data_IF_633823793162
#
_entry.id   IF_633823793162
#
_cell.length_a   1.000
_cell.length_b   1.000
_cell.length_c   1.000
_cell.angle_alpha   90.00
_cell.angle_beta   90.00
_cell.angle_gamma   90.00
#
_symmetry.space_group_name_H-M   'P 1'
#
loop_
_entity.id
_entity.type
_entity.pdbx_description
1 polymer ?
#
# COMPACT_ATOMS: atom_id res chain seq x y z
N UNK A 1 2.59 15.41 -25.67
CA UNK A 1 2.50 13.78 -25.25
C UNK A 1 4.28 14.06 -25.98
N UNK A 2 4.59 12.74 -25.30
CA UNK A 2 6.43 12.76 -26.14
C UNK A 2 5.99 11.50 -26.97
N UNK A 3 6.04 11.71 -28.38
CA UNK A 3 5.72 10.88 -29.25
C UNK A 3 6.56 9.92 -29.11
N UNK A 4 8.15 10.03 -28.82
CA UNK A 4 9.07 8.76 -28.92
C UNK A 4 8.94 8.11 -27.59
N UNK A 5 8.81 8.48 -26.66
CA UNK A 5 8.46 7.34 -25.37
C UNK A 5 7.13 6.74 -26.01
N UNK A 6 6.30 7.05 -26.44
CA UNK A 6 4.88 6.33 -27.03
C UNK A 6 5.64 5.13 -28.01
N UNK A 7 6.49 5.52 -28.69
CA UNK A 7 6.74 4.40 -29.67
C UNK A 7 7.56 3.76 -29.13
N UNK A 8 8.33 3.71 -28.19
CA UNK A 8 9.80 2.98 -27.45
C UNK A 8 8.13 1.85 -26.45
N UNK A 9 7.45 2.73 -25.98
CA UNK A 9 6.41 1.88 -25.40
C UNK A 9 5.76 0.71 -26.36
N UNK A 10 4.98 1.51 -27.71
CA UNK A 10 4.56 0.42 -28.65
C UNK A 10 4.76 -0.92 -29.09
N UNK A 11 7.03 -0.57 -29.10
CA UNK A 11 7.75 -1.65 -29.69
C UNK A 11 8.13 -2.30 -28.69
N UNK A 12 8.12 -2.36 -27.83
CA UNK A 12 8.45 -2.94 -26.16
C UNK A 12 7.39 -4.26 -25.89
N UNK A 13 5.68 -3.27 -26.09
CA UNK A 13 4.94 -4.24 -26.09
C UNK A 13 4.58 -5.67 -26.77
N UNK A 14 5.04 -4.85 -28.52
CA UNK A 14 4.70 -5.55 -29.57
C UNK A 14 5.92 -7.38 -29.40
N UNK A 15 7.06 -6.67 -29.11
CA UNK A 15 7.92 -7.42 -28.90
C UNK A 15 7.70 -8.35 -27.63
N UNK A 16 7.24 -7.98 -26.38
CA UNK A 16 6.52 -8.73 -25.48
C UNK A 16 5.46 -9.49 -25.50
N UNK A 17 4.54 -8.93 -26.46
CA UNK A 17 3.48 -9.69 -26.83
C UNK A 17 3.25 -10.98 -27.82
N UNK A 18 4.24 -10.60 -28.53
CA UNK A 18 4.33 -11.14 -29.90
C UNK A 18 3.07 -11.28 -31.07
N UNK A 19 2.62 -9.48 -30.91
CA UNK A 19 1.38 -8.86 -31.75
C UNK A 19 1.49 -7.71 -31.52
N UNK A 20 1.42 -6.76 -33.10
CA UNK A 20 1.14 -5.25 -33.19
C UNK A 20 -0.56 -4.60 -32.87
N UNK A 21 -1.32 -6.02 -32.70
CA UNK A 21 -2.55 -5.70 -32.44
C UNK A 21 -3.08 -5.69 -31.04
N UNK A 22 -2.62 -4.21 -30.50
CA UNK A 22 -2.97 -4.33 -29.16
C UNK A 22 -3.43 -2.87 -29.29
N UNK A 23 -4.31 -2.57 -27.93
CA UNK A 23 -4.93 -1.28 -27.79
C UNK A 23 -3.95 -0.79 -26.60
N UNK A 24 -3.64 0.61 -26.28
CA UNK A 24 -3.30 0.73 -25.02
C UNK A 24 -4.33 2.52 -24.84
N UNK A 25 -4.68 2.16 -23.19
CA UNK A 25 -5.19 3.01 -22.95
C UNK A 25 -4.72 3.68 -21.52
N UNK A 26 -4.18 4.61 -21.46
CA UNK A 26 -3.59 5.69 -20.54
C UNK A 26 -4.64 5.28 -19.62
N UNK A 27 -4.25 5.47 -18.24
CA UNK A 27 -5.19 5.83 -16.87
C UNK A 27 -4.82 7.67 -16.59
N UNK A 28 -5.77 7.88 -16.01
CA UNK A 28 -5.79 9.22 -15.68
C UNK A 28 -4.40 9.22 -14.35
N UNK A 29 -3.68 10.23 -14.64
CA UNK A 29 -2.56 10.14 -14.18
C UNK A 29 -2.41 10.46 -12.59
N UNK A 30 -1.83 9.86 -11.34
CA UNK A 30 -1.59 10.42 -10.15
C UNK A 30 -0.69 11.79 -10.14
N UNK A 31 -0.27 11.98 -8.84
CA UNK A 31 0.89 12.82 -8.55
C UNK A 31 2.43 12.23 -8.18
N UNK A 32 2.57 11.07 -9.29
CA UNK A 32 3.72 10.63 -9.38
C UNK A 32 4.24 10.31 -10.44
N UNK A 33 5.63 10.24 -10.61
CA UNK A 33 6.20 10.35 -12.23
C UNK A 33 6.18 9.12 -12.99
N UNK A 34 5.42 8.50 -12.72
CA UNK A 34 4.84 6.68 -13.04
C UNK A 34 3.31 7.17 -13.74
N UNK A 35 2.92 6.69 -15.25
CA UNK A 35 2.05 6.72 -15.62
C UNK A 35 1.65 5.07 -16.33
N UNK A 36 0.41 4.99 -15.96
CA UNK A 36 -0.47 3.89 -16.07
C UNK A 36 -1.06 3.80 -17.44
N UNK A 37 -1.27 2.34 -18.37
CA UNK A 37 -2.30 2.13 -19.44
C UNK A 37 -2.74 0.48 -19.60
N UNK A 38 -3.86 0.58 -19.59
CA UNK A 38 -4.08 -0.66 -20.05
C UNK A 38 -3.90 -1.20 -21.06
N UNK A 39 -3.31 -2.56 -21.71
CA UNK A 39 -2.84 -2.81 -22.61
C UNK A 39 -4.02 -4.14 -23.05
N UNK A 40 -4.71 -4.02 -24.26
CA UNK A 40 -5.72 -4.80 -24.44
C UNK A 40 -5.45 -5.87 -25.64
N UNK A 41 -5.13 -6.94 -25.35
CA UNK A 41 -4.77 -7.91 -26.69
C UNK A 41 -5.74 -9.03 -26.52
N UNK A 42 -6.57 -8.93 -27.77
CA UNK A 42 -8.04 -9.85 -27.97
C UNK A 42 -9.10 -10.07 -26.34
N UNK A 43 -8.60 -10.91 -25.50
CA UNK A 43 -9.96 -11.25 -24.27
C UNK A 43 -9.00 -10.90 -23.20
N UNK A 44 -7.15 -10.59 -23.09
CA UNK A 44 -6.79 -10.50 -22.19
C UNK A 44 -6.45 -9.08 -22.11
N UNK A 45 -6.46 -8.52 -20.69
CA UNK A 45 -5.77 -7.29 -19.95
C UNK A 45 -4.37 -7.35 -19.52
N UNK A 46 -3.91 -6.07 -19.75
CA UNK A 46 -2.50 -6.12 -18.59
C UNK A 46 -2.52 -4.98 -17.80
N UNK A 47 -1.65 -4.43 -17.15
CA UNK A 47 -1.60 -3.34 -17.14
C UNK A 47 0.11 -2.58 -17.19
N UNK A 48 0.70 -1.78 -17.82
CA UNK A 48 1.52 -1.18 -18.44
C UNK A 48 1.83 -0.16 -17.49
N UNK A 49 3.11 -0.55 -16.24
CA UNK A 49 3.59 1.06 -15.75
C UNK A 49 4.82 1.40 -16.74
N UNK A 50 4.72 2.79 -16.48
CA UNK A 50 6.06 3.42 -17.26
C UNK A 50 6.47 4.47 -17.08
N UNK A 51 7.46 4.16 -16.35
CA UNK A 51 8.21 4.85 -15.06
C UNK A 51 9.83 5.40 -16.10
N UNK A 52 9.54 6.57 -16.39
CA UNK A 52 10.89 7.21 -16.91
C UNK A 52 12.22 7.04 -15.67
N UNK A 53 13.23 5.92 -16.40
CA UNK A 53 14.44 6.13 -15.55
C UNK A 53 15.32 7.34 -14.83
N UNK A 54 15.01 8.56 -15.50
CA UNK A 54 15.82 9.58 -15.42
C UNK A 54 14.63 10.30 -14.11
N UNK A 55 13.69 10.00 -13.48
CA UNK A 55 12.68 9.91 -12.68
C UNK A 55 12.36 9.36 -12.00
N UNK A 56 12.13 8.53 -12.12
CA UNK A 56 12.08 6.73 -10.95
C UNK A 56 12.61 5.81 -11.19
N UNK A 57 12.72 5.48 -10.29
CA UNK A 57 13.71 4.30 -10.11
C UNK A 57 12.51 3.00 -10.29
N UNK A 58 12.54 2.00 -10.71
CA UNK A 58 11.67 0.55 -10.98
C UNK A 58 12.13 -0.51 -10.01
N UNK A 59 13.48 -0.42 -9.67
CA UNK A 59 14.26 -1.30 -9.27
C UNK A 59 13.38 -2.02 -7.64
N UNK A 60 12.83 -1.12 -7.02
CA UNK A 60 12.08 -1.15 -5.95
C UNK A 60 10.83 -1.74 -6.11
N UNK A 61 10.14 -1.15 -6.53
CA UNK A 61 9.02 -2.03 -7.30
C UNK A 61 9.15 -3.42 -7.55
N UNK A 62 10.02 -3.43 -8.17
CA UNK A 62 10.20 -5.05 -8.88
C UNK A 62 9.88 -6.26 -7.67
N UNK A 63 11.61 -5.52 -6.70
CA UNK A 63 12.24 -6.35 -5.77
C UNK A 63 11.14 -6.63 -4.55
N UNK A 64 10.11 -5.73 -4.37
CA UNK A 64 9.78 -6.11 -3.41
C UNK A 64 8.12 -6.84 -3.93
N UNK A 65 7.71 -6.31 -4.96
CA UNK A 65 6.67 -7.27 -6.18
C UNK A 65 6.87 -8.67 -5.94
N UNK A 66 8.59 -9.18 -6.02
CA UNK A 66 8.84 -10.47 -6.45
C UNK A 66 8.96 -10.84 -5.35
N UNK A 67 9.13 -10.06 -4.04
CA UNK A 67 9.57 -10.63 -2.41
C UNK A 67 7.97 -10.88 -1.89
N UNK A 68 6.86 -10.28 -2.18
CA UNK A 68 5.45 -10.07 -1.99
C UNK A 68 5.20 -11.65 -2.72
N UNK A 69 4.83 -11.74 -4.01
CA UNK A 69 4.46 -12.79 -5.02
C UNK A 69 5.13 -14.24 -4.24
N UNK A 70 6.02 -14.03 -4.29
CA UNK A 70 7.14 -15.40 -3.86
C UNK A 70 6.42 -15.85 -2.30
N UNK A 71 6.19 -14.80 -1.66
CA UNK A 71 5.78 -15.21 -0.02
C UNK A 71 4.15 -15.43 0.15
N UNK A 72 3.38 -15.34 -0.96
CA UNK A 72 1.96 -15.88 -1.12
C UNK A 72 1.12 -14.28 -1.17
N UNK A 73 1.82 -13.19 -0.55
CA UNK A 73 0.77 -11.82 -0.83
C UNK A 73 0.43 -11.83 -2.69
N UNK A 74 -0.89 -11.75 -2.52
CA UNK A 74 -1.60 -11.14 -4.07
C UNK A 74 -1.28 -9.81 -4.19
N UNK A 75 -0.03 -9.86 -4.90
CA UNK A 75 0.40 -9.04 -5.88
C UNK A 75 0.44 -8.67 -7.57
N UNK A 76 0.23 -7.61 -7.97
CA UNK A 76 0.10 -7.70 -9.60
C UNK A 76 1.06 -8.93 -9.84
N UNK A 77 0.93 -9.58 -11.02
CA UNK A 77 2.26 -10.50 -10.85
C UNK A 77 2.80 -9.40 -12.53
N UNK A 78 4.52 -9.81 -12.52
CA UNK A 78 4.97 -9.43 -13.09
C UNK A 78 5.00 -10.06 -14.57
N UNK A 79 4.48 -9.45 -15.37
CA UNK A 79 4.93 -10.50 -16.99
C UNK A 79 6.33 -10.02 -17.60
N UNK A 80 6.32 -9.21 -17.91
CA UNK A 80 7.86 -8.53 -18.27
C UNK A 80 8.21 -7.21 -17.99
N UNK A 81 9.16 -7.45 -17.69
CA UNK A 81 10.09 -5.85 -17.55
C UNK A 81 11.15 -5.76 -18.17
N UNK A 82 11.54 -4.27 -18.24
CA UNK A 82 12.74 -3.73 -19.12
C UNK A 82 13.18 -2.67 -17.89
N UNK A 83 14.06 -2.65 -17.07
CA UNK A 83 14.63 -1.84 -16.21
C UNK A 83 15.30 -0.51 -17.00
N UNK A 84 15.77 -1.28 -18.40
CA UNK A 84 16.69 0.50 -19.03
C UNK A 84 15.79 1.39 -19.13
N UNK A 85 14.32 0.89 -19.45
CA UNK A 85 13.62 1.83 -20.26
C UNK A 85 12.36 1.99 -19.30
N UNK A 86 12.51 1.32 -18.02
CA UNK A 86 11.67 1.70 -16.89
C UNK A 86 10.19 1.78 -17.51
N UNK A 87 10.22 0.17 -18.07
CA UNK A 87 9.02 -0.35 -18.61
C UNK A 87 8.57 -1.92 -17.80
N UNK A 88 7.30 -2.04 -16.74
CA UNK A 88 7.09 -2.98 -16.53
C UNK A 88 5.47 -3.38 -17.21
N UNK A 89 4.91 -4.72 -17.73
CA UNK A 89 3.97 -4.73 -17.84
C UNK A 89 3.48 -6.21 -17.06
N UNK A 90 2.11 -5.69 -16.14
CA UNK A 90 2.00 -6.30 -15.17
C UNK A 90 0.57 -7.36 -15.01
N UNK A 91 -0.15 -7.93 -14.58
CA UNK A 91 -1.18 -8.38 -13.78
C UNK A 91 -2.50 -6.92 -14.21
N UNK A 92 -3.13 -6.95 -14.98
CA UNK A 92 -4.24 -6.27 -14.66
C UNK A 92 -5.66 -6.92 -13.30
N UNK A 93 -5.49 -6.12 -12.78
CA UNK A 93 -6.53 -6.56 -11.64
C UNK A 93 -7.95 -5.79 -11.81
N UNK A 94 -8.00 -5.04 -12.77
CA UNK A 94 -9.23 -4.71 -13.08
C UNK A 94 -9.78 -3.35 -12.69
N UNK A 95 -10.87 -2.59 -12.24
CA UNK A 95 -11.39 -1.80 -12.34
C UNK A 95 -11.89 -1.48 -10.50
N UNK A 96 -12.20 -2.53 -10.06
CA UNK A 96 -12.89 -2.58 -8.93
C UNK A 96 -11.88 -2.65 -7.32
N UNK A 97 -11.90 -1.19 -6.77
CA UNK A 97 -11.55 -1.08 -5.52
C UNK A 97 -12.48 -1.29 -4.08
N UNK A 98 -11.62 -1.93 -3.73
CA UNK A 98 -12.38 -2.01 -2.54
C UNK A 98 -13.17 -1.10 -1.69
N UNK A 99 -12.74 0.50 -1.84
CA UNK A 99 -13.38 1.92 -0.94
C UNK A 99 -14.53 1.62 -1.96
N UNK A 100 -14.73 1.12 -3.17
CA UNK A 100 -16.20 1.53 -3.86
C UNK A 100 -17.29 0.41 -3.52
N UNK A 101 -16.74 -0.51 -2.96
CA UNK A 101 -17.91 -1.58 -2.62
C UNK A 101 -18.05 -1.75 -0.60
N UNK A 102 -17.99 -0.79 -0.23
CA UNK A 102 -17.88 -0.70 1.60
C UNK A 102 -18.97 -0.19 1.58
N UNK A 103 -20.33 -0.80 2.44
CA UNK A 103 -20.82 -0.34 3.21
C UNK A 103 -21.19 -0.84 3.90
N UNK A 104 -22.40 -1.27 5.12
CA UNK A 104 -22.77 -1.21 6.28
C UNK A 104 -22.91 -2.85 6.42
N UNK A 105 -23.58 -3.03 5.05
CA UNK A 105 -23.71 -4.84 4.88
C UNK A 105 -22.42 -6.04 4.64
N UNK A 106 -22.02 -4.83 3.45
CA UNK A 106 -20.38 -5.77 2.95
C UNK A 106 -19.39 -5.65 4.14
N UNK A 107 -19.26 -4.61 4.67
CA UNK A 107 -17.53 -4.76 5.64
C UNK A 107 -17.24 -5.27 5.97
N UNK A 108 -17.64 -6.08 6.70
CA UNK A 108 -17.31 -7.04 7.66
C UNK A 108 -16.75 -8.35 6.99
N UNK A 109 -17.22 -8.45 5.74
CA UNK A 109 -16.97 -9.77 4.90
C UNK A 109 -15.46 -9.23 4.12
N UNK A 110 -15.65 -8.39 4.06
CA UNK A 110 -14.36 -7.54 3.06
C UNK A 110 -12.91 -7.21 4.27
N UNK A 111 -12.82 -6.80 4.87
CA UNK A 111 -11.92 -6.80 5.94
C UNK A 111 -11.84 -7.55 6.65
N UNK A 112 -12.70 -8.93 6.82
CA UNK A 112 -12.08 -10.36 7.26
C UNK A 112 -11.33 -10.89 6.18
N UNK A 113 -11.44 -10.66 4.87
CA UNK A 113 -10.51 -11.12 3.62
C UNK A 113 -9.03 -9.88 3.85
N UNK A 114 -8.96 -8.94 4.25
CA UNK A 114 -8.49 -7.68 3.89
C UNK A 114 -7.37 -8.26 5.48
N UNK A 115 -7.63 -8.72 6.72
CA UNK A 115 -7.24 -9.01 7.52
C UNK A 115 -6.40 -10.10 7.63
N UNK A 116 -6.93 -11.22 6.47
CA UNK A 116 -5.97 -12.38 6.31
C UNK A 116 -4.94 -12.10 5.63
N UNK A 117 -4.69 -11.10 4.63
CA UNK A 117 -3.80 -10.60 4.07
C UNK A 117 -3.06 -10.28 4.76
N UNK A 118 -3.86 -8.63 5.86
CA UNK A 118 -2.55 -8.12 6.23
C UNK A 118 -1.90 -9.35 7.13
N UNK A 119 -2.44 -10.29 8.03
CA UNK A 119 -1.78 -11.04 8.67
C UNK A 119 -0.35 -11.90 7.64
N UNK A 120 -1.48 -12.53 6.75
CA UNK A 120 0.25 -13.09 5.72
C UNK A 120 0.99 -12.33 5.40
N UNK A 121 1.05 -11.02 5.17
CA UNK A 121 2.34 -10.09 4.83
C UNK A 121 2.58 -9.70 6.44
N UNK A 122 2.16 -9.73 6.93
CA UNK A 122 2.87 -9.62 8.71
C UNK A 122 3.60 -10.95 9.69
N UNK A 123 3.31 -12.44 8.65
CA UNK A 123 3.97 -13.47 9.02
C UNK A 123 5.41 -13.77 7.95
N UNK A 124 5.50 -12.56 7.14
CA UNK A 124 7.02 -13.05 6.30
C UNK A 124 8.04 -12.27 7.01
N UNK A 125 9.05 -13.30 7.17
CA UNK A 125 10.15 -12.81 7.67
C UNK A 125 11.05 -11.55 6.27
N UNK A 126 10.93 -10.49 6.91
CA UNK A 126 11.24 -9.28 6.18
C UNK A 126 12.53 -8.54 6.51
N UNK A 127 13.18 -8.98 7.32
CA UNK A 127 14.45 -8.87 7.35
C UNK A 127 15.60 -8.60 6.25
N UNK A 128 16.32 -7.41 6.25
CA UNK A 128 17.32 -7.69 4.95
C UNK A 128 16.49 -7.10 3.91
N UNK A 129 15.14 -7.16 3.66
CA UNK A 129 14.61 -6.72 2.59
C UNK A 129 14.12 -5.76 2.59
N UNK A 130 13.17 -4.96 3.74
CA UNK A 130 13.00 -3.43 3.79
C UNK A 130 13.90 -2.75 5.06
N UNK A 131 13.48 -1.21 4.80
CA UNK A 131 14.34 -0.59 5.34
C UNK A 131 13.62 -0.58 6.89
N UNK A 132 13.99 -0.07 7.83
CA UNK A 132 13.31 0.10 9.27
C UNK A 132 11.93 1.29 9.72
N UNK A 133 11.21 1.25 10.06
CA UNK A 133 10.36 2.44 10.28
C UNK A 133 10.92 3.38 11.08
N UNK A 134 11.95 3.67 11.02
CA UNK A 134 13.06 4.88 12.03
C UNK A 134 12.28 5.66 13.09
N UNK A 135 12.75 6.10 13.95
CA UNK A 135 12.39 7.23 14.60
C UNK A 135 12.45 8.33 14.11
N UNK A 136 13.24 8.65 13.43
CA UNK A 136 13.86 9.66 12.08
C UNK A 136 12.54 9.68 11.28
N UNK A 137 12.17 8.58 10.52
CA UNK A 137 11.16 8.98 9.26
C UNK A 137 9.86 9.13 10.03
N UNK A 138 9.14 8.11 11.36
CA UNK A 138 8.41 8.25 12.12
C UNK A 138 8.13 10.11 12.26
N UNK A 139 9.03 10.16 13.42
CA UNK A 139 8.80 11.95 13.11
C UNK A 139 8.98 12.87 11.89
N UNK A 140 9.62 12.45 10.93
CA UNK A 140 9.33 13.79 9.77
C UNK A 140 8.22 13.42 9.20
N UNK A 141 7.36 12.15 9.05
CA UNK A 141 6.38 12.13 8.43
C UNK A 141 5.08 12.89 9.21
N UNK A 142 5.37 12.55 10.99
CA UNK A 142 4.15 13.21 11.59
C UNK A 142 4.47 14.92 11.60
N UNK A 143 5.95 15.36 11.18
CA UNK A 143 6.30 16.92 10.94
C UNK A 143 5.26 17.28 10.22
N UNK A 144 4.75 16.74 9.18
CA UNK A 144 3.79 17.10 8.28
C UNK A 144 2.40 18.02 8.91
N UNK A 145 1.70 17.04 9.79
CA UNK A 145 1.17 18.26 10.46
C UNK A 145 1.60 19.53 10.99
N UNK A 146 3.09 19.45 11.40
CA UNK A 146 3.26 21.24 11.42
C UNK A 146 3.42 21.84 10.38
N UNK A 147 4.34 21.63 9.65
CA UNK A 147 4.93 22.26 8.19
C UNK A 147 4.13 22.09 7.07
N UNK A 148 2.94 21.59 7.19
CA UNK A 148 2.06 21.51 5.98
C UNK A 148 0.47 21.78 6.45
N UNK A 149 0.03 21.21 7.46
CA UNK A 149 -1.38 21.27 7.81
C UNK A 149 -1.29 22.61 8.40
N UNK A 150 -1.24 22.58 9.77
CA UNK A 150 -1.42 24.00 10.55
C UNK A 150 -1.18 25.25 9.27
N UNK A 151 -0.14 25.08 8.78
CA UNK A 151 0.11 26.57 7.64
C UNK A 151 -1.20 26.68 6.74
N UNK A 152 -1.73 25.53 6.18
CA UNK A 152 -2.71 25.66 4.66
C UNK A 152 -3.99 26.35 6.17
N UNK A 153 -4.42 26.00 7.19
CA UNK A 153 -5.36 26.11 7.71
C UNK A 153 -4.85 27.21 8.96
N UNK A 154 -4.01 28.28 8.32
CA UNK A 154 -3.49 29.46 8.94
C UNK A 154 -3.37 28.94 10.44
N UNK A 155 -3.55 27.91 11.08
CA UNK A 155 -3.08 27.71 12.31
C UNK A 155 -1.53 28.29 12.72
N UNK A 156 -1.38 29.21 13.96
CA UNK A 156 0.23 28.82 14.28
C UNK A 156 -0.10 28.82 15.74
N UNK A 157 0.97 27.74 15.96
CA UNK A 157 1.23 27.56 17.81
C UNK A 157 2.13 28.10 18.06
N UNK A 158 1.20 28.27 19.28
CA UNK A 158 2.65 28.98 20.13
C UNK A 158 3.64 28.04 20.74
N UNK A 159 4.85 28.87 21.90
CA UNK A 159 5.94 27.90 21.36
C UNK A 159 5.49 26.53 22.80
N UNK A 160 4.58 27.12 23.45
CA UNK A 160 3.85 25.89 24.89
C UNK A 160 3.38 24.26 24.28
N UNK A 161 2.29 25.33 22.84
CA UNK A 161 1.85 24.04 21.99
C UNK A 161 2.53 23.18 21.02
N UNK A 162 3.94 24.11 20.61
CA UNK A 162 4.76 23.48 19.80
C UNK A 162 5.37 22.68 20.75
N UNK A 163 6.09 22.76 21.76
CA UNK A 163 6.64 22.37 22.61
C UNK A 163 5.78 20.99 23.18
N UNK A 164 4.58 20.76 23.21
CA UNK A 164 3.31 19.96 23.13
C UNK A 164 3.35 18.91 22.55
N UNK A 165 3.72 19.44 21.25
CA UNK A 165 3.01 18.76 19.83
C UNK A 165 4.53 17.85 19.75
N UNK A 166 5.81 18.30 19.88
CA UNK A 166 6.85 17.58 19.51
C UNK A 166 6.96 16.31 20.73
N UNK A 167 6.45 16.80 22.22
CA UNK A 167 6.38 15.75 23.23
C UNK A 167 5.87 14.33 22.81
N UNK A 168 4.43 14.87 22.22
CA UNK A 168 3.41 14.03 21.85
C UNK A 168 3.62 12.69 20.79
N UNK A 169 4.56 13.33 19.85
CA UNK A 169 5.12 12.56 18.43
C UNK A 169 6.51 11.73 19.20
N UNK A 170 7.33 12.61 20.04
CA UNK A 170 8.14 12.02 20.60
C UNK A 170 7.60 10.17 21.32
N UNK A 171 6.16 10.65 22.39
CA UNK A 171 5.72 9.32 22.66
C UNK A 171 5.05 8.65 21.83
N UNK A 172 4.33 8.69 20.82
CA UNK A 172 3.67 8.24 19.61
C UNK A 172 5.17 7.37 18.68
N UNK A 173 6.00 8.18 18.33
CA UNK A 173 7.16 7.50 17.63
C UNK A 173 7.60 5.91 18.61
N UNK A 174 8.10 6.29 19.67
CA UNK A 174 8.73 5.00 20.92
C UNK A 174 7.36 4.06 21.41
N UNK A 175 6.51 4.59 21.21
CA UNK A 175 4.94 3.32 21.04
C UNK A 175 5.04 2.66 20.00
N UNK A 176 4.78 2.89 18.82
CA UNK A 176 5.25 2.29 17.58
C UNK A 176 6.49 1.38 17.58
N UNK A 177 7.44 1.94 18.31
CA UNK A 177 9.05 1.70 18.00
C UNK A 177 9.27 0.34 19.41
N UNK A 178 8.48 0.23 20.26
CA UNK A 178 8.06 -0.35 21.48
C UNK A 178 7.28 -1.76 20.84
N UNK A 179 6.23 -1.76 19.67
CA UNK A 179 5.74 -2.89 19.10
C UNK A 179 6.56 -3.99 18.65
N UNK A 180 5.60 -4.97 18.57
CA UNK A 180 6.52 -5.69 17.52
C UNK A 180 6.99 -5.07 16.01
N UNK A 181 7.64 -6.05 15.47
CA UNK A 181 8.19 -5.05 14.54
C UNK A 181 8.09 -6.29 12.87
N UNK A 182 7.21 -5.64 12.01
CA UNK A 182 6.58 -6.67 11.03
C UNK A 182 6.66 -5.98 9.61
N UNK A 183 6.53 -6.71 8.19
CA UNK A 183 6.73 -5.93 7.24
C UNK A 183 5.46 -4.89 7.51
N UNK A 184 5.25 -3.51 7.07
CA UNK A 184 4.38 -2.60 7.27
C UNK A 184 3.98 -2.07 5.99
N UNK A 185 2.69 -2.32 5.02
CA UNK A 185 2.52 -1.40 3.66
C UNK A 185 2.21 0.01 3.94
N UNK A 186 2.35 0.69 4.76
CA UNK A 186 2.39 2.11 4.83
C UNK A 186 0.68 2.30 4.74
N UNK A 187 0.47 1.82 3.25
CA UNK A 187 -0.56 2.41 2.61
C UNK A 187 -1.49 1.69 2.68
N UNK A 188 -2.21 0.39 3.29
CA UNK A 188 -2.64 -0.34 3.53
C UNK A 188 -4.29 -0.08 3.99
N UNK A 189 -5.34 0.70 3.04
CA UNK A 189 -6.51 1.22 3.16
C UNK A 189 -7.18 1.05 1.38
N UNK A 190 -8.13 1.47 2.10
CA UNK A 190 -9.48 0.62 0.77
C UNK A 190 -9.49 0.94 -0.31
N UNK A 191 -8.92 1.99 -0.58
CA UNK A 191 -8.14 2.61 -2.38
C UNK A 191 -6.83 1.79 -2.69
N UNK A 192 -6.14 1.02 -1.78
CA UNK A 192 -4.66 0.58 -2.50
C UNK A 192 -5.28 -1.10 -2.41
N UNK A 193 -6.67 -1.46 -2.00
CA UNK A 193 -7.02 -2.88 -1.90
C UNK A 193 -8.19 -3.50 -3.26
N UNK A 194 -7.64 -4.22 -4.35
CA UNK A 194 -8.46 -4.30 -5.48
C UNK A 194 -9.15 -5.50 -5.31
N UNK A 195 -10.52 -5.62 -5.54
CA UNK A 195 -11.11 -6.84 -5.53
C UNK A 195 -11.38 -7.82 -6.63
N UNK A 196 -10.91 -8.80 -6.67
CA UNK A 196 -10.57 -10.08 -7.44
C UNK A 196 -11.84 -10.65 -7.61
N UNK A 197 -12.41 -10.50 -8.66
CA UNK A 197 -14.10 -10.66 -8.60
C UNK A 197 -14.17 -12.56 -9.02
N UNK A 198 -13.48 -12.80 -10.16
CA UNK A 198 -13.28 -14.10 -10.44
C UNK A 198 -12.92 -14.94 -9.49
N UNK A 199 -11.98 -14.32 -8.38
CA UNK A 199 -10.88 -15.40 -7.63
C UNK A 199 -11.49 -15.60 -6.36
N UNK A 200 -12.80 -14.58 -5.84
CA UNK A 200 -12.85 -14.16 -5.05
C UNK A 200 -11.62 -13.81 -3.70
N UNK A 201 -11.12 -12.95 -4.09
CA UNK A 201 -9.55 -12.34 -3.67
C UNK A 201 -9.61 -11.03 -3.42
N UNK A 202 -8.59 -10.62 -3.02
CA UNK A 202 -7.91 -8.88 -2.45
C UNK A 202 -6.73 -8.80 -3.18
N UNK A 203 -6.77 -8.24 -4.07
CA UNK A 203 -4.72 -7.67 -4.41
C UNK A 203 -4.65 -6.19 -3.98
N UNK A 204 -3.28 -6.06 -3.66
CA UNK A 204 -2.94 -5.05 -2.91
C UNK A 204 -1.88 -4.55 -3.45
N UNK A 205 -2.02 -3.34 -3.75
CA UNK A 205 -0.90 -2.36 -4.31
C UNK A 205 -0.19 -1.22 -3.79
N UNK A 206 0.13 -0.50 -4.75
CA UNK A 206 0.84 0.49 -4.02
C UNK A 206 2.57 0.15 -2.81
N UNK A 207 2.35 -0.76 -2.80
CA UNK A 207 3.35 -1.41 -1.66
C UNK A 207 4.97 -1.31 -1.86
N UNK A 208 5.74 -0.42 -2.69
CA UNK A 208 6.79 -0.45 -3.12
C UNK A 208 7.21 0.64 -1.69
N UNK A 209 6.97 1.02 -0.92
CA UNK A 209 7.06 2.16 0.30
C UNK A 209 7.03 1.61 1.44
N UNK A 210 7.09 -0.48 1.74
CA UNK A 210 7.10 -0.92 2.46
C UNK A 210 8.06 -0.94 3.32
N UNK A 211 7.76 -1.20 4.63
CA UNK A 211 9.10 -0.83 5.84
C UNK A 211 8.90 -2.21 6.99
N UNK A 212 9.48 -2.11 7.59
CA UNK A 212 10.07 -3.14 9.24
C UNK A 212 9.08 -1.81 9.84
N UNK A 213 8.15 -2.12 10.70
CA UNK A 213 7.57 -1.15 12.09
C UNK A 213 6.48 -1.73 12.44
N UNK A 214 5.39 -1.24 13.21
CA UNK A 214 4.79 -1.87 14.59
C UNK A 214 3.65 -2.49 13.55
N UNK A 215 3.34 -4.00 13.85
CA UNK A 215 2.31 -4.94 13.95
C UNK A 215 0.70 -3.83 13.80
N UNK A 216 0.74 -3.13 14.00
CA UNK A 216 -0.96 -1.95 14.27
C UNK A 216 -1.14 -1.62 13.49
N UNK A 217 0.32 -1.01 12.98
CA UNK A 217 -0.13 -0.05 11.71
C UNK A 217 -0.86 -0.02 10.58
N UNK A 218 -0.99 -0.83 9.80
CA UNK A 218 -1.99 -1.36 8.95
C UNK A 218 -3.16 -1.47 9.08
N UNK A 219 -3.74 -2.18 10.40
CA UNK A 219 -4.65 -2.15 10.40
C UNK A 219 -5.23 -0.78 11.40
N UNK A 220 -4.89 0.02 11.45
CA UNK A 220 -5.33 1.43 11.89
C UNK A 220 -5.40 1.85 10.52
N UNK A 221 -4.45 1.67 9.43
CA UNK A 221 -4.40 2.50 8.33
C UNK A 221 -6.04 1.80 7.13
N UNK A 222 -6.38 0.88 7.72
CA UNK A 222 -7.82 -0.39 7.05
C UNK A 222 -9.06 0.42 7.71
N UNK A 223 -8.73 0.34 9.35
CA UNK A 223 -10.14 0.50 10.27
C UNK A 223 -10.19 2.14 10.63
N UNK A 224 -9.11 2.75 10.53
CA UNK A 224 -9.54 4.43 10.33
C UNK A 224 -9.57 5.07 8.96
N UNK A 225 -9.76 4.10 7.62
CA UNK A 225 -9.74 4.76 6.88
C UNK A 225 -10.13 6.21 6.15
N UNK A 226 -8.86 6.76 5.66
CA UNK A 226 -9.20 8.66 5.42
C UNK A 226 -10.65 8.53 3.99
N UNK A 227 -10.82 7.67 3.74
CA UNK A 227 -11.48 7.71 2.60
C UNK A 227 -13.50 7.07 2.99
N UNK A 228 -13.12 6.58 4.06
CA UNK A 228 -14.20 5.76 4.64
C UNK A 228 -14.44 5.80 6.44
N UNK A 229 -15.72 6.11 6.79
CA UNK A 229 -15.70 6.20 8.05
C UNK A 229 -17.12 5.65 8.37
N UNK A 230 -16.45 5.12 9.98
CA UNK A 230 -17.42 3.94 10.59
C UNK A 230 -17.00 4.86 12.25
N UNK A 231 -18.36 3.79 12.64
CA UNK A 231 -18.35 3.82 14.66
C UNK A 231 -17.25 3.86 15.09
N UNK A 232 -16.94 4.07 16.46
CA UNK A 232 -15.80 3.47 16.92
C UNK A 232 -16.08 2.55 17.39
N UNK A 233 -17.12 1.85 17.71
CA UNK A 233 -17.53 0.29 18.20
C UNK A 233 -17.21 -0.87 17.34
N UNK A 234 -17.33 -0.07 16.35
CA UNK A 234 -17.24 -1.10 14.73
C UNK A 234 -15.94 -1.06 14.72
N UNK A 235 -14.80 0.16 14.70
CA UNK A 235 -13.08 -0.56 14.74
C UNK A 235 -12.67 -1.20 15.80
N UNK A 236 -13.45 -0.78 16.77
CA UNK A 236 -12.99 -1.45 18.14
C UNK A 236 -13.44 -3.42 18.13
N UNK A 237 -14.63 -3.20 17.70
CA UNK A 237 -15.16 -4.91 17.27
C UNK A 237 -14.05 -5.62 16.19
N UNK A 238 -13.67 -4.84 15.09
CA UNK A 238 -12.63 -5.06 14.27
C UNK A 238 -10.88 -5.53 15.02
N UNK A 239 -10.67 -4.41 15.35
CA UNK A 239 -9.68 -4.75 16.72
C UNK A 239 -9.50 -5.80 17.22
N UNK A 240 -10.47 -6.42 17.69
CA UNK A 240 -10.71 -7.71 18.34
C UNK A 240 -10.49 -8.87 17.48
N UNK A 241 -11.78 -9.11 16.34
CA UNK A 241 -11.64 -9.55 15.28
C UNK A 241 -10.26 -10.04 14.78
N UNK A 242 -9.06 -8.44 14.39
CA UNK A 242 -8.10 -9.32 13.89
C UNK A 242 -7.47 -9.77 15.15
N UNK A 243 -7.05 -9.37 15.94
CA UNK A 243 -6.13 -9.71 17.83
C UNK A 243 -6.66 -11.82 17.45
N UNK A 244 -8.10 -11.58 17.46
CA UNK A 244 -8.58 -13.35 17.56
C UNK A 244 -7.95 -14.17 16.27
N UNK A 245 -7.97 -13.46 14.84
CA UNK A 245 -6.92 -14.19 14.11
C UNK A 245 -5.47 -14.39 14.01
N UNK A 246 -4.66 -13.61 14.69
CA UNK A 246 -3.63 -13.42 15.03
C UNK A 246 -3.07 -14.99 15.54
N UNK A 247 -1.65 -15.71 14.83
CA UNK A 247 -0.96 -16.70 15.29
C UNK A 247 -0.61 -16.52 16.87
N UNK A 248 -0.81 -17.29 18.03
CA UNK A 248 -0.18 -17.25 18.87
C UNK A 248 1.46 -17.09 19.41
N UNK A 249 2.20 -16.66 18.42
CA UNK A 249 3.34 -16.06 18.49
C UNK A 249 3.12 -14.65 18.00
N UNK A 250 2.55 -14.41 17.84
CA UNK A 250 2.15 -12.88 17.49
C UNK A 250 1.49 -12.02 18.77
N UNK A 251 0.81 -13.00 19.75
CA UNK A 251 0.09 -12.89 20.98
C UNK A 251 1.01 -12.92 21.99
N UNK A 252 1.86 -13.10 22.05
CA UNK A 252 3.31 -13.54 23.41
C UNK A 252 3.36 -12.57 24.01
N UNK A 253 2.91 -12.20 25.13
CA UNK A 253 3.36 -11.55 25.90
C UNK A 253 2.44 -10.42 26.09
N UNK A 254 1.75 -10.37 24.89
CA UNK A 254 0.35 -9.22 24.91
C UNK A 254 -1.10 -9.87 25.10
N UNK A 255 -2.00 -9.10 25.81
CA UNK A 255 -2.99 -9.42 26.01
C UNK A 255 -3.83 -8.29 24.90
N UNK A 256 -5.35 -8.38 24.67
CA UNK A 256 -5.91 -7.69 24.01
C UNK A 256 -6.00 -5.96 24.33
N UNK A 257 -6.04 -6.20 25.77
CA UNK A 257 -5.69 -4.48 25.92
C UNK A 257 -4.50 -4.25 25.69
N UNK A 258 -3.48 -4.84 25.91
CA UNK A 258 -2.56 -4.19 25.64
C UNK A 258 -1.80 -4.02 24.08
N UNK A 259 -2.49 -4.83 22.90
CA UNK A 259 -2.75 -4.60 21.68
C UNK A 259 -3.40 -3.69 21.16
N UNK A 260 -4.33 -2.95 21.79
CA UNK A 260 -4.97 -2.10 21.82
C UNK A 260 -5.02 -0.68 21.97
N UNK A 261 -3.32 -0.56 22.79
CA UNK A 261 -2.99 0.49 23.37
C UNK A 261 -1.80 1.35 22.27
#
# INVERSE_FOLDING_TARGET
MNTQREQLIQTWISSVLGSDQFEINFLAGDASFRRYARIKLNNKTFMLMDAPPEKEDCVPFVTIDEFFDTNGVRVPHIVAKDLEQGFLLLEDFGDVLLSTQLDDKTVDAHYAQSFKQLIQLQSINGEGHFPAYSYEKLMTEMSLLTDWLLPSLQIQPSDDESALIKRTFAILANAALAQPQVIVHRDFHSRNLMLLVDEQEQGVIDFQDAVIGADTYDLISITRDAYVQWTPERVDHWFKVFYDLLPASAKEGRDFEQFKQ
#
